data_IF_095996753446
#
_entry.id   IF_095996753446
#
_cell.length_a   1.000
_cell.length_b   1.000
_cell.length_c   1.000
_cell.angle_alpha   90.00
_cell.angle_beta   90.00
_cell.angle_gamma   90.00
#
_symmetry.space_group_name_H-M   'P 1'
#
loop_
_entity.id
_entity.type
_entity.pdbx_description
1 polymer ?
#
# COMPACT_ATOMS: atom_id res chain seq x y z
N UNK A 1 -7.91 45.14 -38.76
CA UNK A 1 -7.59 43.93 -38.90
C UNK A 1 -5.82 43.77 -37.93
N UNK A 2 -4.95 44.70 -38.02
CA UNK A 2 -3.72 44.84 -37.49
C UNK A 2 -3.88 44.40 -36.07
N UNK A 3 -4.53 45.39 -34.96
CA UNK A 3 -4.64 44.91 -33.63
C UNK A 3 -4.95 43.60 -33.11
N UNK A 4 -5.96 42.83 -33.74
CA UNK A 4 -6.05 41.49 -33.72
C UNK A 4 -5.03 40.37 -33.25
N UNK A 5 -4.12 40.75 -34.18
CA UNK A 5 -2.98 39.78 -34.89
C UNK A 5 -2.06 40.27 -33.76
N UNK A 6 -2.17 41.36 -33.50
CA UNK A 6 -0.79 42.04 -32.19
C UNK A 6 -0.87 40.97 -30.92
N UNK A 7 -2.61 41.32 -30.47
CA UNK A 7 -2.94 40.61 -29.48
C UNK A 7 -3.10 39.23 -29.21
N UNK A 8 -3.05 38.39 -30.67
CA UNK A 8 -3.38 37.52 -30.30
C UNK A 8 -1.65 36.66 -30.23
N UNK A 9 -0.49 37.38 -30.96
CA UNK A 9 0.67 36.88 -30.89
C UNK A 9 1.48 36.96 -29.81
N UNK A 10 0.75 38.06 -28.84
CA UNK A 10 1.60 38.60 -27.58
C UNK A 10 0.88 37.25 -26.19
N UNK A 11 -0.17 36.82 -26.75
CA UNK A 11 -1.32 35.73 -25.62
C UNK A 11 -0.30 34.50 -26.29
N UNK A 12 0.17 34.47 -27.38
CA UNK A 12 0.71 32.86 -27.92
C UNK A 12 2.46 32.77 -27.14
N UNK A 13 3.01 34.32 -27.31
CA UNK A 13 3.97 34.24 -27.17
C UNK A 13 4.65 34.47 -25.05
N UNK A 14 3.34 34.54 -24.36
CA UNK A 14 3.22 34.60 -22.94
C UNK A 14 2.80 33.12 -22.75
N UNK A 15 2.03 32.18 -23.59
CA UNK A 15 2.24 30.27 -23.55
C UNK A 15 3.24 29.77 -23.47
N UNK A 16 4.27 30.16 -24.73
CA UNK A 16 5.37 29.65 -24.69
C UNK A 16 6.45 29.58 -23.66
N UNK A 17 6.70 30.98 -23.61
CA UNK A 17 7.26 31.27 -22.20
C UNK A 17 7.04 30.67 -21.38
N UNK A 18 5.97 30.43 -20.67
CA UNK A 18 5.40 29.66 -19.46
C UNK A 18 5.67 28.11 -19.27
N UNK A 19 5.31 27.40 -21.42
CA UNK A 19 5.76 25.90 -21.21
C UNK A 19 6.95 26.09 -21.06
N UNK A 20 8.14 26.65 -21.61
CA UNK A 20 9.56 27.16 -21.58
C UNK A 20 10.04 26.85 -20.36
N UNK A 21 9.43 27.49 -19.36
CA UNK A 21 9.68 27.66 -18.26
C UNK A 21 9.39 26.25 -17.15
N UNK A 22 8.63 25.44 -17.51
CA UNK A 22 7.87 24.47 -17.07
C UNK A 22 9.11 23.35 -17.21
N UNK A 23 9.53 23.45 -18.72
CA UNK A 23 10.55 22.55 -18.76
C UNK A 23 11.74 22.78 -18.42
N UNK A 24 12.21 23.61 -18.79
CA UNK A 24 13.52 24.16 -17.65
C UNK A 24 13.87 23.51 -15.91
N UNK A 25 12.29 23.79 -15.23
CA UNK A 25 12.28 23.74 -13.88
C UNK A 25 12.13 21.92 -13.66
N UNK A 26 11.84 21.29 -14.36
CA UNK A 26 10.79 19.92 -15.01
C UNK A 26 12.86 18.99 -14.96
N UNK A 27 13.54 19.43 -16.22
CA UNK A 27 14.63 18.95 -16.47
C UNK A 27 16.07 19.54 -15.26
N UNK A 28 15.58 20.20 -14.81
CA UNK A 28 16.74 20.92 -13.58
C UNK A 28 16.46 19.76 -12.60
N UNK A 29 15.54 19.33 -12.07
CA UNK A 29 14.81 18.13 -11.14
C UNK A 29 15.43 17.45 -11.64
N UNK A 30 15.55 16.48 -12.99
CA UNK A 30 15.59 15.00 -13.56
C UNK A 30 17.05 15.22 -13.09
N UNK A 31 17.92 16.03 -13.37
CA UNK A 31 19.07 16.05 -13.43
C UNK A 31 20.14 15.92 -12.10
N UNK A 32 19.79 16.25 -10.68
CA UNK A 32 19.64 16.22 -9.62
C UNK A 32 19.75 14.47 -9.15
N UNK A 33 18.36 14.29 -9.74
CA UNK A 33 18.17 12.95 -8.95
C UNK A 33 18.84 11.54 -9.66
N UNK A 34 19.65 11.86 -11.63
CA UNK A 34 20.27 10.76 -11.63
C UNK A 34 21.80 10.83 -10.92
N UNK A 35 22.08 11.95 -10.48
CA UNK A 35 23.27 11.76 -9.88
C UNK A 35 23.94 11.12 -8.37
N UNK A 36 22.25 11.17 -8.09
CA UNK A 36 22.54 10.45 -5.87
C UNK A 36 22.05 8.53 -6.62
N UNK A 37 21.30 8.24 -7.59
CA UNK A 37 21.45 6.90 -8.22
C UNK A 37 22.79 5.94 -8.72
N UNK A 38 23.70 7.09 -8.54
CA UNK A 38 25.42 6.16 -8.91
C UNK A 38 25.69 6.23 -8.33
N UNK A 39 25.99 6.79 -6.82
CA UNK A 39 26.53 6.33 -5.69
C UNK A 39 26.50 5.02 -5.15
N UNK A 40 25.60 4.55 -5.39
CA UNK A 40 24.53 3.24 -4.39
C UNK A 40 24.92 1.57 -5.21
N UNK A 41 26.17 1.46 -6.21
CA UNK A 41 26.18 0.30 -7.16
C UNK A 41 27.67 -0.35 -6.36
N UNK A 42 28.40 -0.24 -5.59
CA UNK A 42 29.83 -0.84 -4.68
C UNK A 42 28.89 -1.63 -3.76
N UNK A 43 28.76 -2.98 -4.54
CA UNK A 43 28.37 -4.01 -3.57
C UNK A 43 29.48 -4.70 -3.30
N UNK A 44 30.12 -4.49 -1.88
CA UNK A 44 31.07 -5.34 -1.35
C UNK A 44 30.77 -6.66 -0.36
N UNK A 45 31.28 -7.84 -1.03
CA UNK A 45 30.67 -8.88 -0.55
C UNK A 45 31.02 -8.59 1.29
N UNK A 46 29.52 -9.26 1.69
CA UNK A 46 29.60 -9.22 3.31
C UNK A 46 29.41 -10.66 3.63
N UNK A 47 30.30 -11.22 4.18
CA UNK A 47 30.49 -12.80 4.69
C UNK A 47 29.05 -13.01 5.69
N UNK A 48 28.27 -14.18 5.45
CA UNK A 48 27.33 -13.91 6.73
C UNK A 48 27.37 -15.06 7.45
N UNK A 49 28.49 -14.56 8.57
CA UNK A 49 28.77 -15.79 9.69
C UNK A 49 28.84 -15.03 11.09
N UNK A 50 28.04 -14.01 11.79
CA UNK A 50 27.38 -13.74 12.71
C UNK A 50 26.25 -13.42 13.31
N UNK A 51 25.41 -13.56 14.35
CA UNK A 51 24.16 -13.17 14.81
C UNK A 51 24.71 -12.71 16.47
N UNK A 52 24.38 -11.16 15.31
CA UNK A 52 24.14 -10.03 16.45
C UNK A 52 22.68 -9.49 17.18
N UNK A 53 22.75 -9.97 18.33
CA UNK A 53 21.85 -9.44 19.03
C UNK A 53 21.05 -8.17 18.63
N UNK A 54 19.79 -7.93 18.65
CA UNK A 54 19.01 -6.26 18.23
C UNK A 54 19.14 -5.40 19.15
N UNK A 55 20.60 -4.81 18.45
CA UNK A 55 20.48 -3.41 18.87
C UNK A 55 19.92 -2.56 17.63
N UNK A 56 18.94 -1.21 18.68
CA UNK A 56 18.52 -0.72 18.07
C UNK A 56 19.26 0.12 16.96
N UNK A 57 18.68 -0.50 15.76
CA UNK A 57 19.72 -0.13 14.45
C UNK A 57 19.63 1.63 14.14
N UNK A 58 20.53 1.93 13.98
CA UNK A 58 20.84 3.24 13.32
C UNK A 58 19.65 3.76 12.54
N UNK A 59 19.51 2.94 11.57
CA UNK A 59 18.25 3.08 10.41
C UNK A 59 17.07 3.56 11.04
N UNK A 60 17.02 2.82 11.97
CA UNK A 60 15.14 3.43 12.61
C UNK A 60 14.73 4.37 12.53
N UNK A 61 15.32 5.25 13.36
CA UNK A 61 14.53 6.84 13.32
C UNK A 61 15.18 7.49 12.15
N UNK A 62 15.96 7.51 11.45
CA UNK A 62 15.87 7.75 9.90
C UNK A 62 14.96 7.60 9.25
N UNK A 63 14.25 6.23 9.02
CA UNK A 63 13.40 5.81 8.09
C UNK A 63 11.72 6.30 8.79
N UNK A 64 11.99 6.53 9.78
CA UNK A 64 10.57 6.98 10.32
C UNK A 64 10.49 8.59 10.01
N UNK A 65 11.69 9.49 10.04
CA UNK A 65 11.32 10.85 9.70
C UNK A 65 11.05 10.92 8.15
N UNK A 66 11.41 9.92 7.77
CA UNK A 66 11.76 10.26 5.90
C UNK A 66 10.25 9.92 5.53
N UNK A 67 9.67 8.81 6.20
CA UNK A 67 7.97 8.35 6.15
C UNK A 67 7.03 9.57 6.14
N UNK A 68 8.00 10.15 7.56
CA UNK A 68 6.62 11.50 8.23
C UNK A 68 6.74 12.82 7.42
N UNK A 69 8.07 12.91 6.57
CA UNK A 69 8.31 14.53 5.49
C UNK A 69 7.36 13.84 4.38
N UNK A 70 7.79 13.05 3.73
CA UNK A 70 7.56 12.01 2.55
C UNK A 70 5.89 12.00 2.18
N UNK A 71 5.25 12.01 3.16
CA UNK A 71 4.10 11.39 3.43
C UNK A 71 2.68 12.46 3.41
N UNK A 72 3.53 13.33 4.16
CA UNK A 72 2.97 14.42 4.27
C UNK A 72 2.80 15.84 2.78
N UNK A 73 3.94 15.71 1.99
CA UNK A 73 4.46 16.40 0.92
C UNK A 73 3.53 15.82 -0.29
N UNK A 74 2.98 14.10 -0.41
CA UNK A 74 2.73 13.87 -1.77
C UNK A 74 1.21 13.92 -1.71
N UNK A 75 0.40 14.02 -2.77
CA UNK A 75 -0.65 14.50 -3.01
C UNK A 75 -1.22 12.78 -3.22
N UNK A 76 -0.16 11.73 -3.30
CA UNK A 76 -0.66 10.32 -3.05
C UNK A 76 -0.66 10.29 -1.58
N UNK A 77 -1.86 9.85 -1.39
CA UNK A 77 -2.22 9.42 0.15
C UNK A 77 -1.36 8.11 0.11
N UNK A 78 -0.40 7.91 1.32
CA UNK A 78 0.19 6.86 1.53
C UNK A 78 -1.04 5.90 1.72
N UNK A 79 -0.73 4.50 0.28
CA UNK A 79 -1.68 3.76 0.67
C UNK A 79 -1.18 3.05 1.91
N UNK A 80 -2.30 2.58 2.89
CA UNK A 80 -1.55 1.59 4.05
C UNK A 80 -0.73 0.28 3.51
N UNK A 81 0.50 0.64 3.71
CA UNK A 81 1.41 -0.23 3.19
C UNK A 81 0.95 -1.60 4.40
N UNK A 82 0.45 -1.63 5.27
CA UNK A 82 0.12 -2.47 6.76
C UNK A 82 -1.27 -2.42 6.84
N UNK A 83 -2.15 -3.52 6.13
CA UNK A 83 -3.42 -3.93 6.78
C UNK A 83 -4.13 -3.93 5.55
N UNK A 84 -5.78 -3.37 5.93
CA UNK A 84 -6.59 -3.97 5.19
C UNK A 84 -6.41 -2.86 4.12
N UNK A 85 -6.03 -2.30 3.68
CA UNK A 85 -5.64 -1.02 2.61
C UNK A 85 -4.64 -1.82 1.64
N UNK A 86 -4.40 -2.83 1.94
CA UNK A 86 -2.87 -3.18 1.02
C UNK A 86 -3.30 -3.85 -0.35
N UNK A 87 -4.18 -4.77 0.06
CA UNK A 87 -5.25 -4.93 -1.25
C UNK A 87 -6.11 -4.60 -2.76
N UNK A 88 -6.07 -5.27 -3.76
CA UNK A 88 -7.34 -4.62 -4.60
C UNK A 88 -8.96 -4.37 -4.50
N UNK A 89 -9.13 -5.58 -3.09
CA UNK A 89 -9.95 -6.00 -2.45
C UNK A 89 -11.26 -4.40 -2.25
N UNK A 90 -10.42 -3.47 -1.31
CA UNK A 90 -11.13 -2.24 -0.54
C UNK A 90 -11.49 -1.69 -1.79
N UNK A 91 -10.76 -1.67 -2.96
CA UNK A 91 -11.53 -0.70 -4.22
C UNK A 91 -12.90 -1.28 -4.47
N UNK A 92 -13.26 -2.27 -4.03
CA UNK A 92 -14.89 -3.03 -4.38
C UNK A 92 -15.70 -2.63 -3.44
N UNK A 93 -15.28 -3.46 -2.00
CA UNK A 93 -15.74 -3.72 -0.89
C UNK A 93 -15.29 -2.56 -0.29
N UNK A 94 -16.23 -1.27 -0.20
CA UNK A 94 -15.99 -0.28 0.62
C UNK A 94 -17.52 0.21 1.14
N UNK A 95 -18.80 -0.57 0.65
CA UNK A 95 -19.93 -0.52 1.33
C UNK A 95 -20.38 0.25 0.14
N UNK A 96 -19.70 0.81 -1.07
CA UNK A 96 -20.16 1.77 -2.12
C UNK A 96 -20.17 0.56 -3.41
N UNK A 97 -19.18 0.29 -3.42
CA UNK A 97 -19.44 -1.46 -4.54
C UNK A 97 -19.79 -3.09 -4.67
N UNK A 98 -19.31 -2.85 -3.37
CA UNK A 98 -19.68 -4.00 -3.08
C UNK A 98 -19.80 -3.87 -1.54
N UNK A 99 -20.54 -5.04 -0.82
CA UNK A 99 -20.35 -4.65 0.90
C UNK A 99 -19.29 -4.35 1.62
N UNK A 100 -19.01 -3.70 2.63
CA UNK A 100 -17.90 -3.46 3.67
C UNK A 100 -17.70 -5.00 4.06
N UNK A 101 -16.56 -5.35 4.59
CA UNK A 101 -16.32 -5.95 5.75
C UNK A 101 -16.96 -5.73 6.88
N UNK A 102 -17.66 -6.70 7.56
CA UNK A 102 -18.21 -6.60 9.13
C UNK A 102 -17.17 -6.28 9.93
N UNK A 103 -17.34 -4.93 10.78
CA UNK A 103 -16.49 -4.47 11.71
C UNK A 103 -17.11 -4.44 13.17
N UNK A 104 -18.13 -4.59 13.17
CA UNK A 104 -18.92 -4.57 14.81
C UNK A 104 -18.03 -5.76 15.78
N UNK A 105 -17.37 -4.75 16.65
CA UNK A 105 -16.21 -5.47 17.93
C UNK A 105 -16.94 -6.64 18.21
N UNK A 106 -18.60 -6.30 18.99
CA UNK A 106 -18.97 -7.55 19.49
C UNK A 106 -19.16 -8.62 18.64
N UNK A 107 -19.76 -8.11 17.64
CA UNK A 107 -20.73 -9.73 16.58
C UNK A 107 -19.36 -9.83 15.53
N UNK A 108 -18.56 -9.16 15.27
CA UNK A 108 -17.48 -9.65 13.93
C UNK A 108 -16.02 -9.07 14.25
N UNK A 109 -16.07 -9.95 15.26
CA UNK A 109 -14.29 -8.72 15.56
C UNK A 109 -13.07 -9.16 15.19
N UNK A 110 -13.19 -10.32 13.69
CA UNK A 110 -12.31 -10.39 12.71
C UNK A 110 -11.31 -9.32 12.58
N UNK A 111 -12.39 -8.65 11.47
CA UNK A 111 -12.05 -7.64 10.69
C UNK A 111 -11.32 -6.61 11.54
N UNK A 112 -11.77 -6.16 12.93
CA UNK A 112 -11.28 -4.65 13.87
C UNK A 112 -9.92 -5.39 14.04
N UNK A 113 -9.84 -7.02 15.19
CA UNK A 113 -8.72 -7.25 15.76
C UNK A 113 -7.72 -7.89 14.04
N UNK A 114 -7.86 -8.11 13.15
CA UNK A 114 -6.89 -8.12 11.98
C UNK A 114 -6.72 -6.79 10.65
N UNK A 115 -6.88 -5.68 11.34
CA UNK A 115 -6.97 -4.87 10.34
C UNK A 115 -6.00 -4.17 9.98
N UNK A 116 -4.83 -4.08 11.12
CA UNK A 116 -3.35 -3.68 11.33
C UNK A 116 -2.84 -5.04 10.12
N UNK A 117 -3.37 -5.80 10.19
CA UNK A 117 -2.43 -7.37 9.29
C UNK A 117 -2.54 -6.94 8.02
N UNK A 118 -1.44 -6.88 7.37
CA UNK A 118 -0.84 -6.72 5.82
C UNK A 118 -1.36 -7.64 5.52
N UNK A 119 -2.38 -6.91 4.12
CA UNK A 119 -3.35 -8.40 2.69
C UNK A 119 -3.87 -8.85 3.61
N UNK A 120 -4.50 -8.45 5.25
CA UNK A 120 -5.32 -9.07 5.76
C UNK A 120 -6.44 -10.04 5.16
N UNK A 121 -7.00 -9.26 4.01
CA UNK A 121 -8.65 -9.15 3.09
C UNK A 121 -8.06 -11.11 2.24
N UNK A 122 -6.59 -10.94 1.70
CA UNK A 122 -6.31 -11.91 1.19
C UNK A 122 -5.28 -13.19 1.95
N UNK A 123 -5.19 -12.77 2.86
CA UNK A 123 -4.32 -13.49 3.81
C UNK A 123 -5.58 -15.07 4.38
N UNK A 124 -6.91 -14.04 4.65
CA UNK A 124 -8.34 -15.42 5.43
C UNK A 124 -8.90 -15.49 3.86
N UNK A 125 -9.72 -14.76 3.05
CA UNK A 125 -10.23 -14.81 1.91
C UNK A 125 -9.71 -15.38 0.49
N UNK A 126 -7.90 -15.06 0.86
CA UNK A 126 -7.50 -15.58 -0.92
C UNK A 126 -7.34 -14.84 -1.90
N UNK A 127 -8.04 -15.37 -3.15
CA UNK A 127 -8.00 -14.95 -4.23
C UNK A 127 -6.86 -13.98 -5.00
N UNK A 128 -6.73 -12.98 -5.95
CA UNK A 128 -5.71 -12.49 -5.81
C UNK A 128 -6.00 -10.94 -5.89
N UNK A 129 -5.09 -10.45 -4.83
CA UNK A 129 -5.37 -9.11 -4.13
C UNK A 129 -4.43 -7.75 -5.43
N UNK A 130 -4.24 -8.43 -6.25
CA UNK A 130 -4.09 -7.14 -7.63
C UNK A 130 -4.20 -7.12 -8.47
N UNK A 131 -5.40 -7.99 -9.18
CA UNK A 131 -6.34 -7.63 -10.38
C UNK A 131 -7.92 -7.23 -9.75
N UNK A 132 -8.27 -6.54 -10.89
CA UNK A 132 -9.45 -5.90 -10.41
C UNK A 132 -10.77 -6.06 -11.22
N UNK A 133 -10.46 -7.21 -12.09
CA UNK A 133 -11.83 -7.74 -12.43
C UNK A 133 -12.28 -9.22 -11.86
N UNK A 134 -13.13 -9.02 -11.51
CA UNK A 134 -14.21 -9.84 -10.66
C UNK A 134 -13.81 -11.42 -10.73
N UNK A 135 -13.54 -11.49 -11.89
CA UNK A 135 -13.48 -13.06 -12.30
C UNK A 135 -12.22 -13.86 -12.01
N UNK A 136 -11.15 -12.86 -11.99
CA UNK A 136 -9.94 -13.19 -11.81
C UNK A 136 -9.48 -12.89 -10.37
N UNK A 137 -10.17 -11.63 -9.90
CA UNK A 137 -9.73 -11.47 -8.58
C UNK A 137 -10.20 -12.68 -7.42
N UNK A 138 -11.50 -13.11 -8.20
CA UNK A 138 -12.28 -13.95 -7.36
C UNK A 138 -12.06 -15.22 -7.30
N UNK A 139 -11.37 -15.86 -8.37
CA UNK A 139 -10.44 -17.54 -8.54
C UNK A 139 -9.87 -17.81 -7.21
N UNK A 140 -10.11 -18.76 -6.84
CA UNK A 140 -9.86 -19.18 -5.54
C UNK A 140 -10.23 -18.80 -4.20
N UNK A 141 -10.84 -17.45 -3.95
CA UNK A 141 -11.51 -16.85 -3.26
C UNK A 141 -12.28 -17.97 -2.15
N UNK A 142 -11.97 -17.89 -0.64
CA UNK A 142 -12.27 -18.13 0.23
C UNK A 142 -13.52 -17.50 0.56
N UNK A 143 -15.17 -17.47 0.39
CA UNK A 143 -15.72 -16.71 1.09
C UNK A 143 -16.25 -17.19 2.26
N UNK A 144 -16.38 -18.40 3.16
CA UNK A 144 -16.06 -18.21 4.50
C UNK A 144 -14.81 -18.57 5.14
N UNK A 145 -14.07 -17.80 5.67
CA UNK A 145 -13.13 -18.16 6.43
C UNK A 145 -12.97 -19.14 7.40
N UNK A 146 -14.23 -18.81 8.12
CA UNK A 146 -14.00 -19.76 9.89
C UNK A 146 -14.58 -21.45 8.98
N UNK A 147 -14.63 -21.46 8.15
CA UNK A 147 -14.72 -22.93 7.61
C UNK A 147 -14.13 -23.40 7.37
N UNK A 148 -12.79 -22.43 6.59
CA UNK A 148 -11.58 -23.22 6.04
C UNK A 148 -10.72 -22.74 7.33
N UNK A 149 -10.40 -22.90 8.30
CA UNK A 149 -9.54 -22.56 9.31
C UNK A 149 -8.08 -22.89 9.15
N UNK A 150 -7.87 -24.18 8.59
CA UNK A 150 -6.47 -24.23 7.95
C UNK A 150 -5.70 -23.22 6.91
N UNK A 151 -6.90 -23.49 5.68
CA UNK A 151 -6.14 -21.83 4.98
C UNK A 151 -6.15 -20.86 5.78
N UNK A 152 -7.26 -20.07 5.96
CA UNK A 152 -7.20 -18.87 6.71
C UNK A 152 -6.68 -18.63 8.25
N UNK A 153 -6.20 -19.03 8.75
CA UNK A 153 -5.77 -18.60 10.03
C UNK A 153 -4.42 -19.73 10.38
N UNK A 154 -3.91 -20.81 10.40
CA UNK A 154 -2.82 -21.17 10.67
C UNK A 154 -1.91 -21.12 9.35
N UNK A 155 -1.58 -20.12 8.91
CA UNK A 155 -0.87 -19.83 7.88
C UNK A 155 -0.07 -18.65 9.04
N UNK A 156 -0.72 -18.38 9.94
CA UNK A 156 -0.19 -17.06 10.44
C UNK A 156 -0.16 -17.31 12.21
N UNK A 157 -1.26 -18.59 12.66
CA UNK A 157 -1.28 -19.00 13.86
C UNK A 157 -0.86 -20.17 13.88
N UNK A 158 0.50 -20.09 14.12
CA UNK A 158 1.03 -21.63 13.98
C UNK A 158 1.50 -21.96 15.39
N UNK A 159 0.70 -21.65 16.08
CA UNK A 159 0.88 -22.23 17.77
C UNK A 159 0.06 -23.58 17.94
N UNK A 160 -0.12 -24.22 18.85
CA UNK A 160 -0.93 -25.19 19.38
C UNK A 160 -2.86 -24.63 19.96
N UNK A 161 -2.87 -23.22 19.70
CA UNK A 161 -3.20 -22.69 20.34
C UNK A 161 -4.50 -21.97 19.03
N UNK A 162 -3.98 -22.18 18.06
CA UNK A 162 -4.53 -21.89 16.91
C UNK A 162 -6.56 -22.26 16.67
N UNK A 163 -6.67 -23.61 16.89
CA UNK A 163 -7.68 -24.55 17.50
C UNK A 163 -8.66 -23.42 17.94
N UNK A 164 -8.58 -23.11 19.08
CA UNK A 164 -9.01 -22.37 20.43
C UNK A 164 -9.26 -20.94 20.09
N UNK A 165 -8.31 -20.60 19.56
CA UNK A 165 -9.03 -19.04 18.70
C UNK A 165 -9.91 -19.13 18.01
N UNK A 166 -10.02 -20.46 16.68
CA UNK A 166 -11.13 -20.20 15.71
C UNK A 166 -12.10 -20.69 16.49
N UNK A 167 -12.52 -21.59 17.47
CA UNK A 167 -13.75 -21.55 18.38
C UNK A 167 -14.04 -20.29 19.20
N UNK A 168 -13.53 -19.51 19.74
CA UNK A 168 -13.97 -18.38 20.17
C UNK A 168 -14.30 -17.68 19.33
N UNK A 169 -14.29 -17.23 18.42
CA UNK A 169 -14.59 -16.81 16.52
C UNK A 169 -16.15 -17.27 16.02
N UNK A 170 -15.95 -18.70 16.33
CA UNK A 170 -17.10 -19.46 15.70
C UNK A 170 -18.55 -19.07 16.92
N UNK A 171 -18.06 -18.47 17.55
CA UNK A 171 -19.51 -18.38 18.99
C UNK A 171 -19.99 -16.63 18.68
N UNK A 172 -19.22 -16.13 18.05
CA UNK A 172 -19.59 -14.80 18.08
C UNK A 172 -20.04 -14.40 16.85
N UNK A 173 -19.53 -14.95 15.51
CA UNK A 173 -19.80 -14.65 13.89
C UNK A 173 -21.18 -15.94 13.99
N UNK A 174 -22.47 -14.98 14.21
CA UNK A 174 -23.73 -15.81 14.07
C UNK A 174 -25.08 -14.61 13.08
#
# INVERSE_FOLDING_TARGET
MLKKWLVGSFRQLRLFGVFFLVLMVAGGVFSYLSTALQFSSTAEDIDMSETVEPEQAWGEGIVANVVGHVSAGLPIRVANACGLGASSCFRCHNGKRAEAPATDPDKNPWHVQHSSVNNSCAGCHKGNPRLMKKEMSHRELIVNSVAEPEQACFGCHTGDDGPALVDKYLQVTQ
#
